data_IF_705089619376
#
_entry.id   IF_705089619376
#
_cell.length_a   1.000
_cell.length_b   1.000
_cell.length_c   1.000
_cell.angle_alpha   90.00
_cell.angle_beta   90.00
_cell.angle_gamma   90.00
#
_symmetry.space_group_name_H-M   'P 1'
#
loop_
_entity.id
_entity.type
_entity.pdbx_description
1 polymer ?
#
# COMPACT_ATOMS: atom_id res chain seq x y z
N UNK A 1 -39.15 -29.89 62.83
CA UNK A 1 -38.29 -29.39 61.69
C UNK A 1 -38.27 -28.85 60.39
N UNK A 2 -38.22 -27.82 60.15
CA UNK A 2 -38.15 -27.55 58.43
C UNK A 2 -37.05 -26.96 57.91
N UNK A 3 -36.78 -27.09 56.77
CA UNK A 3 -35.86 -26.71 56.29
C UNK A 3 -36.60 -25.50 54.89
N UNK A 4 -36.51 -24.70 54.99
CA UNK A 4 -36.40 -23.52 54.52
C UNK A 4 -35.14 -23.05 52.57
N UNK A 5 -35.26 -24.17 51.77
CA UNK A 5 -34.65 -23.84 50.65
C UNK A 5 -34.92 -22.21 49.81
N UNK A 6 -33.80 -21.53 50.00
CA UNK A 6 -33.91 -20.57 49.04
C UNK A 6 -32.85 -20.64 47.85
N UNK A 7 -33.95 -20.44 46.84
CA UNK A 7 -33.16 -20.64 45.18
C UNK A 7 -33.06 -19.17 44.97
N UNK A 8 -31.54 -18.99 44.76
CA UNK A 8 -31.33 -17.65 44.38
C UNK A 8 -31.28 -17.40 42.60
N UNK A 9 -32.35 -16.78 42.46
CA UNK A 9 -32.43 -16.60 40.71
C UNK A 9 -31.55 -15.64 40.44
N UNK A 10 -30.32 -15.51 39.88
CA UNK A 10 -29.62 -14.54 38.93
C UNK A 10 -29.85 -14.58 37.79
N UNK A 11 -30.27 -13.60 37.49
CA UNK A 11 -30.77 -13.20 36.00
C UNK A 11 -29.73 -12.35 35.36
N UNK A 12 -29.44 -12.61 33.92
CA UNK A 12 -28.53 -12.27 33.04
C UNK A 12 -28.35 -10.57 32.64
N UNK A 13 -27.91 -9.77 33.48
CA UNK A 13 -27.61 -8.84 32.98
C UNK A 13 -27.09 -7.26 34.43
N UNK A 14 -25.48 -7.50 33.85
CA UNK A 14 -24.61 -6.97 34.74
C UNK A 14 -23.16 -6.40 34.35
N UNK A 15 -23.27 -6.26 32.74
CA UNK A 15 -21.92 -5.44 32.58
C UNK A 15 -21.42 -4.00 31.22
N UNK A 16 -22.12 -3.09 31.99
CA UNK A 16 -22.03 -1.87 30.83
C UNK A 16 -21.76 -1.15 31.55
N UNK A 17 -20.32 -0.91 32.18
CA UNK A 17 -18.98 0.27 32.49
C UNK A 17 -19.15 1.39 31.64
N UNK A 18 -19.85 2.66 31.90
CA UNK A 18 -20.16 3.85 31.39
C UNK A 18 -19.02 4.79 31.80
N UNK A 19 -17.81 4.37 30.97
CA UNK A 19 -16.90 5.30 31.22
C UNK A 19 -16.59 7.03 30.86
N UNK A 20 -17.50 7.61 31.81
CA UNK A 20 -17.60 9.45 31.35
C UNK A 20 -16.43 10.05 31.49
N UNK A 21 -15.59 9.98 30.37
CA UNK A 21 -14.87 11.42 30.21
C UNK A 21 -14.84 12.29 29.98
N UNK A 22 -14.54 12.79 31.17
CA UNK A 22 -14.87 14.65 31.06
C UNK A 22 -14.13 15.44 30.05
N UNK A 23 -14.35 15.56 28.86
CA UNK A 23 -13.37 16.06 28.07
C UNK A 23 -13.36 17.93 28.61
N UNK A 24 -12.42 18.45 29.11
CA UNK A 24 -12.15 19.64 29.34
C UNK A 24 -11.96 20.70 28.02
N UNK A 25 -12.78 21.20 27.56
CA UNK A 25 -12.71 22.37 25.94
C UNK A 25 -11.26 23.49 26.39
N UNK A 26 -10.34 22.79 25.25
CA UNK A 26 -9.11 23.28 25.18
C UNK A 26 -9.14 24.79 24.45
N UNK A 27 -8.45 25.46 24.90
CA UNK A 27 -8.25 27.12 24.56
C UNK A 27 -8.01 27.10 23.37
N UNK A 28 -8.91 28.21 22.37
CA UNK A 28 -8.28 28.39 20.86
C UNK A 28 -7.48 29.34 20.86
N UNK A 29 -6.10 28.98 20.18
CA UNK A 29 -5.00 29.40 20.66
C UNK A 29 -4.73 29.86 18.73
N UNK A 30 -4.72 31.78 18.65
CA UNK A 30 -4.62 32.28 17.76
C UNK A 30 -3.57 31.67 16.41
N UNK A 31 -4.13 32.03 15.44
CA UNK A 31 -2.83 31.26 14.12
C UNK A 31 -2.33 32.44 13.63
N UNK A 32 -1.21 32.98 13.63
CA UNK A 32 -0.41 33.60 13.04
C UNK A 32 -0.68 34.03 11.20
N UNK A 33 -1.10 34.95 10.93
CA UNK A 33 -1.73 35.23 9.49
C UNK A 33 -0.24 35.07 8.84
N UNK A 34 -0.25 34.06 8.33
CA UNK A 34 1.20 33.51 7.47
C UNK A 34 1.06 34.62 5.39
N UNK A 35 1.64 35.24 5.45
CA UNK A 35 1.62 36.07 4.16
C UNK A 35 1.72 35.16 2.78
N UNK A 36 0.98 35.32 2.25
CA UNK A 36 1.14 34.73 0.75
C UNK A 36 2.53 35.49 0.12
N UNK A 37 3.35 34.86 -0.35
CA UNK A 37 4.64 35.69 -1.25
C UNK A 37 3.95 35.30 -2.59
N UNK A 38 4.30 36.78 -3.05
CA UNK A 38 3.72 37.05 -4.33
C UNK A 38 5.14 36.37 -5.16
N UNK A 39 4.85 35.38 -5.98
CA UNK A 39 5.57 35.18 -6.93
C UNK A 39 5.37 35.53 -8.42
N UNK A 40 6.21 36.89 -9.06
CA UNK A 40 6.06 36.72 -10.71
C UNK A 40 6.53 36.07 -11.45
N UNK A 41 5.70 35.66 -12.39
CA UNK A 41 5.68 34.38 -13.49
C UNK A 41 6.37 35.53 -14.88
N UNK A 42 7.90 35.20 -14.72
CA UNK A 42 9.09 35.80 -16.00
C UNK A 42 8.51 35.19 -17.03
N UNK A 43 7.44 35.70 -17.73
CA UNK A 43 7.69 35.47 -19.86
C UNK A 43 8.83 35.69 -20.42
N UNK A 44 10.18 34.67 -20.49
CA UNK A 44 10.93 35.05 -21.30
C UNK A 44 10.53 34.77 -23.10
N UNK A 45 10.66 35.67 -23.89
CA UNK A 45 10.58 35.76 -25.17
C UNK A 45 11.10 34.41 -26.28
N UNK A 46 10.73 33.84 -27.07
CA UNK A 46 10.90 32.72 -27.52
C UNK A 46 11.79 32.87 -28.75
N UNK A 47 12.86 33.12 -29.44
CA UNK A 47 13.73 33.00 -30.36
C UNK A 47 13.43 32.39 -31.52
N UNK A 48 12.51 31.92 -31.99
CA UNK A 48 12.36 31.58 -33.47
C UNK A 48 13.49 32.06 -34.39
N UNK A 49 14.56 31.06 -34.75
CA UNK A 49 15.16 31.45 -35.82
C UNK A 49 14.89 30.20 -37.45
N UNK A 50 15.41 30.71 -37.99
CA UNK A 50 14.39 29.48 -39.25
C UNK A 50 15.64 29.97 -40.69
N UNK A 51 16.14 28.89 -41.08
CA UNK A 51 16.82 28.42 -42.45
C UNK A 51 16.62 27.14 -42.96
N UNK A 52 15.96 26.67 -44.33
CA UNK A 52 16.28 27.09 -45.50
C UNK A 52 17.78 26.83 -45.87
N UNK A 53 17.78 26.05 -46.48
CA UNK A 53 17.01 25.55 -47.95
C UNK A 53 18.44 24.29 -48.47
N UNK A 54 18.33 23.23 -49.45
CA UNK A 54 17.55 23.58 -50.50
C UNK A 54 17.14 21.45 -51.00
N UNK A 55 16.19 21.47 -51.78
CA UNK A 55 16.18 19.92 -52.28
C UNK A 55 17.04 19.37 -52.84
N UNK A 56 16.57 17.88 -53.18
CA UNK A 56 17.06 16.91 -53.95
C UNK A 56 15.77 16.12 -54.81
N UNK A 57 15.42 15.55 -55.19
CA UNK A 57 14.72 15.40 -55.85
C UNK A 57 14.67 13.58 -56.14
N UNK A 58 14.02 12.23 -55.96
CA UNK A 58 14.08 10.57 -56.03
C UNK A 58 12.23 10.37 -55.96
N UNK A 59 12.74 9.52 -56.83
CA UNK A 59 11.13 9.10 -57.62
C UNK A 59 11.03 7.76 -56.71
N UNK A 60 9.81 7.02 -56.43
CA UNK A 60 9.60 5.95 -55.22
C UNK A 60 9.46 4.84 -56.41
N UNK A 61 10.39 3.90 -55.09
CA UNK A 61 10.43 2.50 -55.47
C UNK A 61 9.11 2.15 -54.67
N UNK A 62 8.35 0.92 -55.35
CA UNK A 62 6.57 0.39 -54.56
C UNK A 62 7.07 -0.97 -53.64
N UNK A 63 7.37 -0.58 -51.94
CA UNK A 63 6.67 -1.64 -51.05
C UNK A 63 7.85 -2.02 -50.26
N UNK A 64 7.90 -1.45 -48.87
CA UNK A 64 8.14 -2.20 -47.65
C UNK A 64 7.95 -1.43 -46.21
N UNK A 65 7.21 -2.42 -45.50
CA UNK A 65 6.60 -1.87 -44.41
C UNK A 65 7.05 -0.67 -44.11
N UNK A 66 6.25 0.02 -42.85
CA UNK A 66 6.48 1.45 -42.51
C UNK A 66 6.93 0.74 -41.00
N UNK A 67 8.18 1.72 -40.46
CA UNK A 67 8.59 1.22 -38.60
C UNK A 67 7.55 2.91 -38.14
N UNK A 68 6.62 2.24 -37.19
CA UNK A 68 6.05 3.40 -36.34
C UNK A 68 5.46 3.31 -35.57
N UNK A 69 5.27 1.83 -34.61
CA UNK A 69 4.82 1.88 -33.10
C UNK A 69 5.63 2.69 -32.09
N UNK A 70 4.45 4.17 -31.79
CA UNK A 70 4.69 4.51 -30.58
C UNK A 70 4.54 3.58 -29.21
N UNK A 71 5.86 3.93 -28.61
CA UNK A 71 5.47 3.06 -27.39
C UNK A 71 4.90 3.99 -25.86
N UNK A 72 3.50 4.03 -26.78
CA UNK A 72 2.90 4.59 -25.64
C UNK A 72 2.19 3.77 -24.66
N UNK A 73 2.65 4.09 -23.21
CA UNK A 73 2.39 2.95 -22.02
C UNK A 73 0.99 2.99 -21.71
N UNK A 74 0.04 2.01 -22.83
CA UNK A 74 -0.88 1.75 -22.64
C UNK A 74 -1.29 1.35 -21.11
N UNK A 75 -2.09 1.90 -20.02
CA UNK A 75 -2.56 1.63 -19.05
C UNK A 75 -3.76 1.05 -19.20
N UNK A 76 -3.95 -0.23 -19.69
CA UNK A 76 -5.23 -1.15 -19.93
C UNK A 76 -6.18 -1.33 -18.87
N UNK A 77 -6.90 -0.19 -19.10
CA UNK A 77 -7.85 0.26 -18.14
C UNK A 77 -9.34 0.48 -18.99
N UNK A 78 -9.96 -0.48 -19.24
CA UNK A 78 -11.25 -0.90 -20.48
C UNK A 78 -12.04 -2.05 -20.26
N UNK A 79 -11.91 -2.67 -19.32
CA UNK A 79 -13.11 -3.53 -19.33
C UNK A 79 -14.71 -2.79 -19.30
N UNK A 80 -15.96 -2.97 -19.86
CA UNK A 80 -16.59 -2.65 -19.46
C UNK A 80 -17.10 -2.16 -18.32
N UNK A 81 -17.93 -0.86 -17.94
CA UNK A 81 -18.36 -0.71 -16.49
C UNK A 81 -20.00 -1.18 -16.31
N UNK A 82 -19.86 -2.65 -15.46
CA UNK A 82 -21.13 -3.17 -15.42
C UNK A 82 -21.56 -1.78 -14.56
N UNK A 83 -22.58 -0.85 -14.63
CA UNK A 83 -23.49 0.01 -13.77
C UNK A 83 -23.95 -0.77 -12.89
N UNK A 84 -23.96 -0.59 -11.53
CA UNK A 84 -24.40 -0.80 -10.67
C UNK A 84 -25.45 -0.48 -10.20
N UNK A 85 -26.54 -1.57 -10.16
CA UNK A 85 -27.87 -1.84 -10.13
C UNK A 85 -28.15 -0.87 -8.94
N UNK A 86 -29.10 0.30 -9.63
CA UNK A 86 -29.53 1.40 -8.21
C UNK A 86 -30.77 0.43 -7.34
N UNK A 87 -30.13 -0.05 -6.51
CA UNK A 87 -30.88 -0.76 -5.12
C UNK A 87 -30.33 -1.32 -4.35
N UNK A 88 -28.73 -1.27 -4.18
CA UNK A 88 -28.01 -2.39 -3.18
C UNK A 88 -27.14 -1.60 -2.92
N UNK A 89 -27.14 -0.06 -2.27
CA UNK A 89 -25.81 0.61 -1.86
C UNK A 89 -25.57 0.05 -0.41
N UNK A 90 -25.15 -1.14 -0.40
CA UNK A 90 -24.87 -1.74 1.40
C UNK A 90 -23.71 -0.83 1.69
N UNK A 91 -24.31 -0.15 2.80
CA UNK A 91 -23.63 0.41 3.70
C UNK A 91 -22.41 0.56 3.81
N UNK A 92 -21.42 1.42 3.51
CA UNK A 92 -19.87 1.28 3.14
C UNK A 92 -19.07 0.87 4.51
N UNK A 93 -19.35 -0.48 4.77
CA UNK A 93 -18.67 -1.01 6.34
C UNK A 93 -17.32 0.02 6.24
N UNK A 94 -16.89 0.32 7.52
CA UNK A 94 -15.63 1.31 8.04
C UNK A 94 -14.56 -0.07 7.81
N UNK A 95 -13.73 0.21 7.21
CA UNK A 95 -12.87 -0.57 6.64
C UNK A 95 -11.76 -1.02 8.13
N UNK A 96 -11.78 -2.35 8.12
CA UNK A 96 -11.00 -2.42 9.97
C UNK A 96 -9.61 -2.49 9.82
N UNK A 97 -9.42 -1.84 10.60
CA UNK A 97 -7.50 -1.62 11.01
C UNK A 97 -6.87 -3.48 10.58
N UNK A 98 -5.50 -3.88 10.48
CA UNK A 98 -5.01 -4.86 10.03
C UNK A 98 -5.17 -5.07 11.29
N UNK A 99 -4.45 -6.78 11.50
CA UNK A 99 -4.53 -7.32 12.92
C UNK A 99 -3.26 -6.84 13.61
N UNK A 100 -3.24 -7.16 14.80
CA UNK A 100 -2.13 -6.77 15.78
C UNK A 100 -1.29 -7.66 15.49
N UNK A 101 -1.71 -8.65 15.25
CA UNK A 101 -0.48 -10.44 14.84
C UNK A 101 0.04 -9.79 13.35
N UNK A 102 -0.75 -9.36 12.95
CA UNK A 102 0.09 -8.57 11.15
C UNK A 102 0.84 -8.08 11.47
N UNK A 103 0.49 -7.24 12.15
CA UNK A 103 1.70 -5.67 12.00
C UNK A 103 3.01 -6.05 12.85
N UNK A 104 2.99 -7.02 14.22
CA UNK A 104 4.14 -7.87 14.79
C UNK A 104 5.17 -8.45 13.70
N UNK A 105 4.18 -9.53 13.01
CA UNK A 105 4.72 -9.96 11.88
C UNK A 105 5.36 -9.37 11.20
N UNK A 106 4.86 -8.19 10.40
CA UNK A 106 5.62 -7.38 9.57
C UNK A 106 6.84 -6.98 10.19
N UNK A 107 7.24 -6.19 11.01
CA UNK A 107 8.33 -5.61 12.04
C UNK A 107 9.35 -6.81 12.14
N UNK A 108 8.59 -7.60 12.25
CA UNK A 108 9.72 -8.64 12.59
C UNK A 108 10.43 -9.66 11.50
N UNK A 109 9.60 -9.81 10.06
CA UNK A 109 10.11 -10.04 8.82
C UNK A 109 11.36 -8.82 8.64
N UNK A 110 10.50 -7.14 8.48
CA UNK A 110 11.96 -6.44 8.73
C UNK A 110 13.27 -6.07 9.35
N UNK A 111 12.65 -7.01 10.66
CA UNK A 111 13.96 -6.97 11.62
C UNK A 111 14.61 -8.54 11.26
N UNK A 112 14.65 -9.29 10.88
CA UNK A 112 14.83 -10.73 9.62
C UNK A 112 16.04 -9.78 8.74
N UNK A 113 14.94 -9.37 7.97
CA UNK A 113 15.52 -8.68 6.12
C UNK A 113 17.02 -8.03 7.29
N UNK A 114 17.04 -7.15 8.01
CA UNK A 114 17.98 -6.23 8.86
C UNK A 114 19.08 -7.00 9.16
N UNK A 115 18.84 -7.85 10.00
CA UNK A 115 19.48 -9.31 10.53
C UNK A 115 20.40 -9.89 9.21
N UNK A 116 20.06 -10.26 8.66
CA UNK A 116 20.11 -10.73 7.27
C UNK A 116 21.20 -9.88 6.54
N UNK A 117 21.07 -8.68 6.20
CA UNK A 117 21.96 -7.69 5.90
C UNK A 117 23.22 -7.55 7.05
N UNK A 118 22.66 -7.41 8.05
CA UNK A 118 23.51 -7.10 9.00
C UNK A 118 25.13 -8.39 9.00
N UNK A 119 24.52 -9.76 8.59
CA UNK A 119 24.89 -10.74 8.52
C UNK A 119 25.82 -10.65 7.14
N UNK A 120 25.51 -10.50 6.50
CA UNK A 120 26.09 -10.26 5.08
C UNK A 120 27.62 -9.06 5.23
N UNK A 121 27.23 -8.36 5.90
CA UNK A 121 28.28 -7.30 6.09
C UNK A 121 29.19 -7.77 6.99
N UNK A 122 28.84 -8.20 8.26
CA UNK A 122 29.63 -8.57 9.00
C UNK A 122 30.62 -9.69 8.34
N UNK A 123 30.21 -10.80 7.93
CA UNK A 123 31.32 -11.61 6.90
C UNK A 123 31.92 -11.00 5.85
N UNK A 124 31.63 -9.95 5.45
CA UNK A 124 32.27 -9.49 4.34
C UNK A 124 31.45 -9.95 3.15
N UNK A 125 30.62 -10.44 2.59
CA UNK A 125 29.60 -10.96 1.71
C UNK A 125 28.85 -10.52 1.21
N UNK A 126 28.67 -9.14 1.14
CA UNK A 126 28.50 -7.65 0.90
C UNK A 126 29.00 -7.34 -0.09
N UNK A 127 28.46 -7.27 -1.43
CA UNK A 127 28.81 -6.41 -2.83
C UNK A 127 28.93 -4.72 -1.95
N UNK A 128 30.17 -4.18 -3.04
CA UNK A 128 30.51 -2.83 -3.15
C UNK A 128 29.49 -2.02 -3.66
N UNK A 129 29.20 -0.73 -3.72
CA UNK A 129 28.75 -0.23 -3.93
C UNK A 129 28.54 -0.02 -5.04
N UNK A 130 27.16 -0.08 -6.23
CA UNK A 130 27.03 0.05 -7.45
C UNK A 130 26.89 1.59 -7.48
N UNK A 131 27.45 2.31 -8.30
CA UNK A 131 28.00 3.69 -8.56
C UNK A 131 27.28 3.73 -9.75
N UNK A 132 25.84 4.60 -10.17
CA UNK A 132 25.77 4.60 -11.13
C UNK A 132 25.40 6.88 -11.53
N UNK A 133 26.29 6.50 -13.14
CA UNK A 133 26.18 8.42 -13.35
C UNK A 133 24.91 9.27 -13.05
N UNK A 134 23.77 8.99 -12.70
CA UNK A 134 22.88 9.92 -12.45
C UNK A 134 21.69 9.28 -11.38
N UNK A 135 20.83 10.23 -11.00
CA UNK A 135 20.00 9.77 -10.04
C UNK A 135 18.34 9.14 -10.99
N UNK A 136 18.43 9.70 -12.04
CA UNK A 136 17.43 9.27 -12.55
C UNK A 136 17.57 7.84 -12.97
N UNK A 137 18.92 6.88 -13.44
CA UNK A 137 19.34 6.03 -13.88
C UNK A 137 19.22 4.81 -12.04
N UNK A 138 19.61 5.84 -11.41
CA UNK A 138 19.38 5.06 -10.29
C UNK A 138 18.07 4.77 -9.50
N UNK A 139 16.68 5.42 -9.71
CA UNK A 139 15.35 5.50 -9.91
C UNK A 139 15.20 4.69 -10.91
N UNK A 140 15.17 4.31 -12.13
CA UNK A 140 15.45 3.19 -12.84
C UNK A 140 15.36 1.87 -12.75
N UNK A 141 16.79 1.90 -11.84
CA UNK A 141 17.10 0.84 -11.56
C UNK A 141 16.36 0.17 -10.11
N UNK A 142 15.73 1.09 -9.06
CA UNK A 142 14.85 0.95 -8.09
C UNK A 142 13.63 0.54 -8.83
N UNK A 143 13.45 1.21 -9.37
CA UNK A 143 11.77 0.26 -9.70
C UNK A 143 11.77 -0.84 -10.53
N UNK A 144 13.29 -1.35 -11.39
CA UNK A 144 13.64 -2.38 -12.04
C UNK A 144 13.22 -3.68 -10.80
N UNK A 145 14.16 -3.31 -9.92
CA UNK A 145 14.33 -3.99 -8.23
C UNK A 145 12.77 -4.33 -7.69
N UNK A 146 11.76 -2.97 -7.80
CA UNK A 146 10.97 -3.34 -6.89
C UNK A 146 10.03 -4.63 -7.66
N UNK A 147 10.25 -3.90 -9.25
CA UNK A 147 9.27 -5.34 -10.28
C UNK A 147 9.86 -6.22 -10.04
N UNK A 148 11.32 -6.88 -9.57
CA UNK A 148 11.44 -8.27 -9.57
C UNK A 148 11.03 -8.76 -8.47
N UNK A 149 11.13 -7.54 -7.28
CA UNK A 149 10.79 -8.16 -5.80
C UNK A 149 9.47 -8.52 -6.02
N UNK A 150 8.39 -7.64 -6.82
CA UNK A 150 6.94 -8.25 -7.01
C UNK A 150 7.08 -9.37 -7.47
N UNK A 151 7.28 -9.96 -8.49
CA UNK A 151 7.38 -11.10 -9.28
C UNK A 151 8.18 -12.63 -7.86
N UNK A 152 9.15 -12.16 -7.59
CA UNK A 152 9.53 -13.01 -6.30
C UNK A 152 8.85 -13.56 -5.37
N UNK A 153 8.00 -12.32 -5.35
CA UNK A 153 6.54 -13.01 -3.96
C UNK A 153 5.31 -13.21 -4.33
N UNK A 154 5.34 -13.44 -5.65
CA UNK A 154 3.85 -13.89 -6.71
C UNK A 154 3.63 -15.24 -5.85
N UNK A 155 4.41 -16.24 -6.33
CA UNK A 155 4.63 -17.95 -5.66
C UNK A 155 4.38 -17.83 -4.24
N UNK A 156 4.92 -16.94 -3.80
CA UNK A 156 4.58 -17.46 -1.79
C UNK A 156 3.04 -16.09 -1.41
N UNK A 157 2.70 -15.09 -2.55
CA UNK A 157 1.16 -14.80 -1.90
C UNK A 157 -0.09 -15.48 -1.67
N UNK A 158 0.23 -16.95 -2.35
CA UNK A 158 -0.90 -17.61 -2.20
C UNK A 158 -0.72 -18.25 -0.91
N UNK A 159 0.07 -18.01 0.52
CA UNK A 159 0.56 -18.52 1.44
C UNK A 159 0.15 -17.40 2.80
N UNK A 160 -0.24 -16.20 1.93
CA UNK A 160 -1.01 -15.31 2.58
C UNK A 160 -2.07 -15.04 3.49
N UNK A 161 -2.42 -14.65 4.54
CA UNK A 161 -4.22 -14.51 5.39
C UNK A 161 -4.81 -14.05 4.39
N UNK A 162 -6.31 -14.39 4.67
CA UNK A 162 -7.36 -14.11 4.27
C UNK A 162 -8.09 -14.53 3.35
N UNK A 163 -7.65 -15.67 2.85
CA UNK A 163 -8.56 -16.74 2.13
C UNK A 163 -9.56 -17.12 2.41
N UNK A 164 -9.51 -17.69 3.63
CA UNK A 164 -10.82 -18.16 4.53
C UNK A 164 -11.98 -17.17 4.85
N UNK A 165 -11.71 -15.96 5.11
CA UNK A 165 -12.96 -14.64 5.21
C UNK A 165 -13.04 -14.96 3.68
N UNK A 166 -12.60 -14.83 2.42
CA UNK A 166 -13.51 -14.60 1.27
C UNK A 166 -14.33 -15.99 0.96
N UNK A 167 -14.01 -16.70 1.47
CA UNK A 167 -15.05 -18.13 1.53
C UNK A 167 -16.36 -18.20 2.50
N UNK A 168 -15.90 -17.30 3.66
CA UNK A 168 -16.88 -17.15 4.56
C UNK A 168 -18.02 -16.11 3.75
N UNK A 169 -17.37 -15.06 3.37
CA UNK A 169 -18.40 -14.09 2.57
C UNK A 169 -19.27 -15.02 1.58
N UNK A 170 -18.14 -15.40 0.80
CA UNK A 170 -18.60 -16.18 -0.72
C UNK A 170 -20.08 -16.87 -0.03
N UNK A 171 -20.11 -17.71 0.99
CA UNK A 171 -20.76 -18.65 1.63
C UNK A 171 -22.03 -17.75 2.02
N UNK A 172 -21.87 -16.95 3.04
CA UNK A 172 -22.76 -15.89 3.23
C UNK A 172 -24.08 -15.13 2.61
N UNK A 173 -23.04 -14.98 1.44
CA UNK A 173 -24.02 -14.07 0.22
C UNK A 173 -24.60 -15.28 -0.39
N UNK A 174 -24.32 -16.41 -0.51
CA UNK A 174 -25.34 -17.42 -1.71
C UNK A 174 -26.30 -17.65 -0.10
N UNK A 175 -26.16 -17.98 0.68
CA UNK A 175 -26.79 -18.46 1.86
C UNK A 175 -28.16 -17.36 1.78
N UNK A 176 -28.24 -15.64 1.72
CA UNK A 176 -28.88 -14.80 1.74
C UNK A 176 -29.05 -14.96 0.26
N UNK A 177 -28.64 -15.07 -1.23
CA UNK A 177 -29.38 -15.32 -2.50
C UNK A 177 -30.68 -16.24 -2.10
N UNK A 178 -30.12 -17.44 -1.68
CA UNK A 178 -30.85 -18.47 -2.14
C UNK A 178 -31.95 -18.19 -0.83
N UNK A 179 -32.41 -17.50 -0.05
CA UNK A 179 -33.50 -16.75 0.85
C UNK A 179 -34.29 -15.54 0.29
N UNK A 180 -34.10 -15.52 -0.72
CA UNK A 180 -34.47 -14.11 -1.67
C UNK A 180 -36.09 -13.42 -1.18
N UNK A 181 -36.63 -14.46 -0.60
CA UNK A 181 -38.26 -13.84 -0.16
C UNK A 181 -38.25 -13.75 1.78
N UNK A 182 -37.29 -14.73 2.11
CA UNK A 182 -37.52 -14.92 3.80
C UNK A 182 -35.61 -14.31 4.49
N UNK A 183 -35.28 -13.52 3.85
CA UNK A 183 -34.21 -12.71 4.22
C UNK A 183 -34.33 -12.03 5.59
N UNK A 184 -33.34 -12.73 6.41
CA UNK A 184 -33.71 -12.03 7.58
C UNK A 184 -32.70 -11.71 7.79
N UNK A 185 -33.07 -10.16 9.05
CA UNK A 185 -32.10 -9.21 9.94
C UNK A 185 -30.48 -9.83 10.34
N UNK A 186 -30.53 -11.47 10.40
CA UNK A 186 -29.60 -12.28 11.00
C UNK A 186 -28.90 -12.62 9.96
N UNK A 187 -29.19 -12.82 8.57
CA UNK A 187 -28.46 -12.81 7.57
C UNK A 187 -27.91 -11.69 7.01
N UNK A 188 -28.64 -10.45 7.20
CA UNK A 188 -28.14 -9.41 6.71
C UNK A 188 -26.57 -9.17 7.43
N UNK A 189 -26.75 -9.44 9.10
CA UNK A 189 -25.75 -9.14 9.91
C UNK A 189 -24.53 -10.15 9.35
N UNK A 190 -24.99 -11.53 9.06
CA UNK A 190 -23.88 -12.18 8.77
C UNK A 190 -23.10 -11.85 7.60
N UNK A 191 -23.67 -11.07 6.69
CA UNK A 191 -23.01 -10.89 5.73
C UNK A 191 -21.81 -9.70 5.76
N UNK A 192 -22.78 -8.29 6.57
CA UNK A 192 -21.75 -7.67 6.85
C UNK A 192 -20.30 -7.96 8.06
N UNK A 193 -20.66 -9.02 9.03
CA UNK A 193 -19.58 -9.32 9.49
C UNK A 193 -18.36 -10.51 8.55
N UNK A 194 -19.08 -10.99 8.02
CA UNK A 194 -17.84 -11.87 7.06
C UNK A 194 -17.14 -10.87 5.91
N UNK A 195 -18.08 -9.84 5.23
CA UNK A 195 -17.58 -8.37 5.02
C UNK A 195 -16.30 -7.57 5.37
N UNK A 196 -16.83 -7.17 7.22
CA UNK A 196 -15.90 -6.98 8.08
C UNK A 196 -14.34 -7.63 8.22
N UNK A 197 -14.57 -8.87 7.91
CA UNK A 197 -13.23 -10.48 7.92
C UNK A 197 -12.34 -10.22 7.27
N UNK A 198 -13.88 -9.76 6.04
CA UNK A 198 -12.41 -10.04 4.65
C UNK A 198 -11.97 -8.68 4.23
N UNK A 199 -12.54 -7.48 4.44
CA UNK A 199 -11.26 -6.01 4.73
C UNK A 199 -10.00 -6.70 5.75
N UNK A 200 -10.56 -7.20 7.03
CA UNK A 200 -9.25 -6.83 8.21
C UNK A 200 -7.97 -8.09 7.94
N UNK A 201 -8.73 -9.16 6.85
CA UNK A 201 -7.87 -10.30 6.09
C UNK A 201 -7.37 -9.04 5.39
N UNK A 202 -7.63 -8.22 4.19
CA UNK A 202 -7.25 -7.65 3.03
C UNK A 202 -5.60 -6.85 4.00
N UNK A 203 -6.27 -6.02 4.89
CA UNK A 203 -5.71 -5.31 5.31
C UNK A 203 -4.31 -5.94 6.02
N UNK A 204 -4.56 -6.65 6.54
CA UNK A 204 -3.65 -7.90 7.39
C UNK A 204 -2.64 -8.72 5.98
N UNK A 205 -3.17 -8.98 4.96
CA UNK A 205 -2.53 -9.30 4.47
C UNK A 205 -1.51 -8.49 3.65
N UNK A 206 -1.83 -7.15 3.05
CA UNK A 206 -0.74 -6.10 2.71
C UNK A 206 0.08 -5.93 3.48
N UNK A 207 -0.20 -5.72 4.69
CA UNK A 207 0.81 -5.23 5.74
C UNK A 207 2.13 -6.93 5.78
N UNK A 208 1.58 -7.55 5.79
CA UNK A 208 2.36 -8.93 5.66
C UNK A 208 3.13 -8.98 4.03
N UNK A 209 2.76 -8.51 3.18
CA UNK A 209 3.05 -8.48 1.95
C UNK A 209 4.62 -7.50 2.11
N UNK A 210 4.21 -6.21 2.44
CA UNK A 210 5.33 -5.34 2.44
C UNK A 210 6.26 -5.94 3.45
N UNK A 211 5.84 -6.08 4.88
CA UNK A 211 7.26 -6.82 5.33
C UNK A 211 8.07 -7.82 5.05
N UNK A 212 7.24 -8.83 4.07
CA UNK A 212 8.28 -9.72 3.02
C UNK A 212 9.05 -8.75 2.47
N UNK A 213 8.41 -8.00 1.64
CA UNK A 213 9.55 -7.84 0.35
C UNK A 213 10.08 -6.73 1.20
N UNK A 214 10.13 -5.62 1.74
CA UNK A 214 11.30 -4.93 2.47
C UNK A 214 11.92 -5.73 2.92
N UNK A 215 12.18 -7.07 4.03
CA UNK A 215 12.92 -8.10 4.47
C UNK A 215 13.99 -8.25 2.85
N UNK A 216 12.91 -9.40 2.06
CA UNK A 216 13.75 -9.45 0.81
C UNK A 216 14.25 -8.35 -0.33
N UNK A 217 14.02 -7.72 -0.41
CA UNK A 217 14.23 -6.33 -1.22
C UNK A 217 15.80 -5.64 -0.05
N UNK A 218 15.63 -5.75 1.21
CA UNK A 218 17.44 -5.27 2.27
C UNK A 218 18.12 -6.11 1.89
N UNK A 219 17.91 -7.62 2.24
CA UNK A 219 19.21 -8.78 1.91
C UNK A 219 19.43 -8.86 0.40
N UNK A 220 18.56 -8.71 -0.72
CA UNK A 220 18.73 -8.53 -1.76
C UNK A 220 19.74 -7.27 -2.02
N UNK A 221 19.35 -6.15 -1.40
CA UNK A 221 20.30 -5.10 -1.58
C UNK A 221 21.76 -5.23 -0.79
N UNK A 222 21.79 -5.60 0.41
CA UNK A 222 22.86 -6.15 0.77
C UNK A 222 23.63 -6.58 -0.20
N UNK A 223 23.53 -7.86 -0.54
CA UNK A 223 24.07 -8.83 -1.31
C UNK A 223 24.24 -8.38 -3.04
N UNK A 224 23.94 -7.23 -3.61
CA UNK A 224 23.78 -6.74 -4.76
C UNK A 224 24.19 -5.43 -4.59
N UNK A 225 24.24 -4.49 -3.95
CA UNK A 225 25.41 -3.08 -4.00
C UNK A 225 24.73 -1.99 -4.36
N UNK A 226 22.84 -2.33 -3.78
CA UNK A 226 21.52 -0.99 -4.27
C UNK A 226 21.86 -0.74 -2.77
N UNK A 227 22.43 1.08 -2.82
CA UNK A 227 22.47 1.22 -1.43
C UNK A 227 22.00 3.18 -2.22
N UNK A 228 20.52 3.20 -1.57
CA UNK A 228 20.01 4.67 -1.80
C UNK A 228 20.84 5.51 -0.97
N UNK A 229 21.37 5.94 -0.03
CA UNK A 229 22.22 7.03 0.88
C UNK A 229 23.26 7.12 0.10
N UNK A 230 24.19 5.82 0.08
CA UNK A 230 25.51 6.11 -1.04
C UNK A 230 25.07 6.66 -1.95
N UNK A 231 24.47 6.70 -2.78
CA UNK A 231 24.01 6.76 -4.34
C UNK A 231 23.59 8.58 -4.39
N UNK A 232 22.98 9.08 -3.12
CA UNK A 232 22.97 10.10 -3.00
C UNK A 232 24.02 11.05 -2.51
N UNK A 233 24.30 10.34 -1.71
CA UNK A 233 25.31 10.95 -0.84
C UNK A 233 27.00 11.41 -1.59
N UNK A 234 27.03 10.38 -2.17
CA UNK A 234 28.74 10.69 -3.53
C UNK A 234 30.05 10.00 -2.57
N UNK A 235 30.58 10.44 -3.18
CA UNK A 235 32.39 9.42 -2.17
C UNK A 235 32.61 9.69 -1.30
N UNK A 236 32.11 10.83 -0.82
CA UNK A 236 32.82 11.42 0.84
C UNK A 236 31.54 10.58 2.35
N UNK A 237 31.23 9.70 1.81
CA UNK A 237 30.20 9.21 2.33
C UNK A 237 30.88 8.40 3.62
N UNK A 238 31.16 8.51 4.75
CA UNK A 238 32.08 7.75 5.90
C UNK A 238 31.30 7.86 6.80
N UNK A 239 29.57 7.96 6.95
CA UNK A 239 28.48 8.58 8.02
C UNK A 239 27.93 7.40 8.57
N UNK A 240 27.62 6.25 7.73
CA UNK A 240 26.34 5.08 7.84
C UNK A 240 26.98 3.95 7.44
N UNK A 241 26.70 2.62 8.36
CA UNK A 241 27.46 1.34 7.87
C UNK A 241 26.14 0.87 6.67
N UNK A 242 26.96 -0.01 5.87
CA UNK A 242 26.63 -0.49 4.95
C UNK A 242 25.00 -1.07 4.52
N UNK A 243 24.85 -2.00 6.16
CA UNK A 243 23.56 -2.60 6.35
C UNK A 243 22.51 -1.76 6.82
N UNK A 244 22.80 -1.13 7.15
CA UNK A 244 21.80 0.48 7.80
C UNK A 244 21.17 0.95 6.42
N UNK A 245 21.75 1.31 5.01
CA UNK A 245 21.56 1.65 4.25
C UNK A 245 20.50 0.44 2.98
N UNK A 246 20.95 -0.97 3.14
CA UNK A 246 20.44 -1.51 2.67
C UNK A 246 18.88 -1.91 3.11
N UNK A 247 18.97 -1.54 4.70
CA UNK A 247 16.99 -1.15 5.68
C UNK A 247 16.67 0.17 4.57
N UNK A 248 17.37 0.75 4.52
CA UNK A 248 16.63 2.26 3.95
C UNK A 248 16.22 1.88 2.74
N UNK A 249 16.99 1.37 1.61
CA UNK A 249 16.86 0.77 0.68
C UNK A 249 15.49 -0.01 0.21
N UNK A 250 16.03 -0.98 1.41
CA UNK A 250 14.64 -2.35 1.14
C UNK A 250 13.09 -1.67 1.64
N UNK A 251 13.26 -0.68 2.55
CA UNK A 251 12.14 0.01 3.54
C UNK A 251 11.24 0.94 2.06
N UNK A 252 12.15 1.28 1.02
CA UNK A 252 11.79 2.23 -0.04
C UNK A 252 11.17 1.74 -1.23
N UNK A 253 12.26 0.27 -1.35
CA UNK A 253 11.51 -0.83 -2.63
C UNK A 253 10.39 -1.33 -2.13
N UNK A 254 10.17 -2.04 -0.99
CA UNK A 254 8.66 -2.31 -0.39
C UNK A 254 7.91 -1.32 -0.44
N UNK A 255 7.99 -0.24 -0.07
CA UNK A 255 6.66 0.72 -0.19
C UNK A 255 6.58 0.91 -1.67
N UNK A 256 7.17 1.12 -2.30
CA UNK A 256 6.70 1.45 -4.10
C UNK A 256 6.09 -0.29 -4.01
N UNK A 257 5.87 -0.90 -3.51
CA UNK A 257 5.17 -2.29 -4.04
C UNK A 257 3.61 -1.74 -3.48
N UNK A 258 2.60 -2.52 -4.78
CA UNK A 258 1.17 -1.92 -4.73
C UNK A 258 0.27 -2.46 -3.50
N UNK A 259 0.70 -3.26 -2.63
CA UNK A 259 0.10 -3.41 -1.23
C UNK A 259 -0.11 -2.12 0.14
N UNK A 260 0.90 -1.88 -0.46
CA UNK A 260 0.99 -0.07 0.52
C UNK A 260 0.14 0.72 0.25
N UNK A 261 -0.11 0.89 -1.11
CA UNK A 261 -0.26 2.25 -1.77
C UNK A 261 -2.30 1.44 -1.34
N UNK A 262 -2.63 0.61 -1.62
CA UNK A 262 -3.91 -0.14 -1.03
C UNK A 262 -4.56 -0.11 0.26
N UNK A 263 -2.97 0.15 1.33
CA UNK A 263 -3.61 0.57 2.77
C UNK A 263 -4.01 2.07 2.74
N UNK A 264 -2.89 2.88 2.31
CA UNK A 264 -2.87 4.07 2.88
C UNK A 264 -4.24 5.15 2.15
N UNK A 265 -4.21 4.30 0.81
CA UNK A 265 -5.70 5.28 0.30
C UNK A 265 -7.06 4.93 1.23
N UNK A 266 -7.26 3.68 1.51
CA UNK A 266 -8.08 3.09 2.15
C UNK A 266 -8.54 3.97 3.95
N UNK A 267 -7.02 4.21 4.63
CA UNK A 267 -6.72 4.73 6.08
C UNK A 267 -7.24 6.28 5.49
N UNK A 268 -7.14 7.14 4.29
CA UNK A 268 -6.85 8.69 3.78
C UNK A 268 -8.52 8.67 3.80
N UNK A 269 -9.76 7.74 2.68
CA UNK A 269 -11.13 7.77 2.45
C UNK A 269 -11.86 7.52 4.01
N UNK A 270 -10.88 7.17 4.95
CA UNK A 270 -11.46 7.14 6.55
C UNK A 270 -12.08 7.70 6.94
N UNK A 271 -10.88 8.90 6.94
CA UNK A 271 -10.65 10.18 7.09
C UNK A 271 -11.62 10.85 7.34
N UNK A 272 -11.37 11.18 5.41
CA UNK A 272 -12.77 12.19 5.22
C UNK A 272 -13.97 11.50 5.38
N UNK A 273 -14.46 10.19 5.09
CA UNK A 273 -16.07 9.95 5.40
C UNK A 273 -15.99 10.04 6.96
N UNK A 274 -15.17 10.04 7.96
CA UNK A 274 -15.19 10.56 9.73
C UNK A 274 -15.60 11.91 9.67
N UNK A 275 -14.62 13.29 9.26
CA UNK A 275 -14.58 14.37 9.18
C UNK A 275 -16.14 14.93 8.31
N UNK A 276 -16.80 14.30 7.04
CA UNK A 276 -18.43 14.70 6.77
C UNK A 276 -19.40 13.89 7.58
N UNK A 277 -19.11 13.28 8.71
CA UNK A 277 -20.68 12.76 9.51
C UNK A 277 -20.89 13.90 10.48
N UNK A 278 -21.63 14.62 10.51
CA UNK A 278 -22.33 16.24 11.31
C UNK A 278 -22.60 15.44 12.87
#
# INVERSE_FOLDING_TARGET
MALVRRTNVLGPNSNRVVATAAVAPAAQADAPAIGRAHVPFQQGPSNRSASAETPETETPAPGAAAPGDEVGIAIASAGPVVEPTPGGEAAAVPPQPASVLSLVSAFALVAAGGAGSWALWHYNINAQAIRLPDATTFFAVLFAFATAVERVLEPFARFLPGKHARGELEAAVANLANKYHDATLDDLIQVAHAKSMLEKGRASRGLVSWGIATAVATVASSAGGLYLLHSIAGENWNGIPVWIDAIVTGIVVGSGTKPLHDVISKVQKNKEKSEDTP
#
